data_IF_279486988290
#
_entry.id   IF_279486988290
#
_cell.length_a   1.000
_cell.length_b   1.000
_cell.length_c   1.000
_cell.angle_alpha   90.00
_cell.angle_beta   90.00
_cell.angle_gamma   90.00
#
_symmetry.space_group_name_H-M   'P 1'
#
loop_
_entity.id
_entity.type
_entity.pdbx_description
1 polymer ?
#
# COMPACT_ATOMS: atom_id res chain seq x y z
N UNK A 1 15.35 2.36 -22.37
CA UNK A 1 15.76 3.09 -20.88
C UNK A 1 15.20 1.39 -20.19
N UNK A 2 16.16 1.51 -19.05
CA UNK A 2 15.97 0.27 -18.19
C UNK A 2 14.91 0.79 -17.14
N UNK A 3 14.05 0.18 -16.82
CA UNK A 3 12.71 0.71 -15.74
C UNK A 3 13.64 0.95 -14.15
N UNK A 4 13.02 1.71 -14.17
CA UNK A 4 13.71 2.61 -12.47
C UNK A 4 13.34 1.68 -11.08
N UNK A 5 14.16 1.29 -10.19
CA UNK A 5 14.19 0.94 -9.19
C UNK A 5 13.70 1.40 -7.97
N UNK A 6 11.85 2.07 -8.05
CA UNK A 6 11.40 2.34 -6.43
C UNK A 6 11.55 1.78 -5.52
N UNK A 7 11.95 0.24 -5.34
CA UNK A 7 12.51 -0.29 -4.34
C UNK A 7 13.91 -1.19 -4.31
N UNK A 8 14.49 -0.62 -3.59
CA UNK A 8 15.53 -1.52 -3.65
C UNK A 8 16.40 -1.54 -1.96
N UNK A 9 15.99 -3.11 -1.94
CA UNK A 9 16.52 -3.80 -0.01
C UNK A 9 17.59 -4.48 -0.19
N UNK A 10 18.72 -4.28 0.23
CA UNK A 10 20.47 -4.73 0.29
C UNK A 10 20.76 -5.22 1.47
N UNK A 11 20.37 -6.53 2.31
CA UNK A 11 20.81 -7.56 2.95
C UNK A 11 20.13 -6.83 4.64
N UNK A 12 18.74 -6.26 4.08
CA UNK A 12 18.15 -6.00 5.45
C UNK A 12 18.07 -6.91 6.59
N UNK A 13 18.48 -5.98 7.81
CA UNK A 13 18.29 -6.87 8.84
C UNK A 13 17.41 -6.30 10.08
N UNK A 14 16.14 -6.57 10.68
CA UNK A 14 15.53 -5.80 11.67
C UNK A 14 15.63 -6.24 12.83
N UNK A 15 16.03 -5.93 13.90
CA UNK A 15 15.85 -6.10 15.78
C UNK A 15 15.67 -5.60 16.51
N UNK A 16 14.10 -6.71 17.46
CA UNK A 16 14.05 -5.29 18.05
C UNK A 16 14.03 -6.38 20.13
N UNK A 17 14.42 -5.36 20.78
CA UNK A 17 15.17 -5.99 22.08
C UNK A 17 14.06 -5.83 22.84
N UNK A 18 13.63 -6.89 23.35
CA UNK A 18 12.53 -7.21 24.45
C UNK A 18 12.83 -7.53 25.49
N UNK A 19 13.11 -6.68 26.49
CA UNK A 19 13.72 -7.38 27.94
C UNK A 19 15.14 -7.44 27.58
N UNK A 20 15.78 -8.63 27.81
CA UNK A 20 17.36 -9.34 27.61
C UNK A 20 17.15 -10.00 26.28
N UNK A 21 16.18 -10.31 25.89
CA UNK A 21 15.74 -11.38 24.61
C UNK A 21 16.16 -10.01 23.24
N UNK A 22 16.76 -10.99 22.34
CA UNK A 22 16.59 -9.94 20.56
C UNK A 22 15.92 -10.88 19.85
N UNK A 23 14.82 -10.63 19.62
CA UNK A 23 13.72 -11.14 19.14
C UNK A 23 14.54 -10.25 16.98
N UNK A 24 14.97 -10.97 15.88
CA UNK A 24 15.73 -11.21 15.13
C UNK A 24 14.04 -11.27 13.93
N UNK A 25 13.30 -9.83 13.52
CA UNK A 25 12.47 -9.46 12.57
C UNK A 25 12.24 -10.02 11.02
N UNK A 26 13.81 -9.07 10.85
CA UNK A 26 14.18 -9.64 9.41
C UNK A 26 15.56 -10.02 9.42
N UNK A 27 15.78 -10.97 8.31
CA UNK A 27 17.43 -11.56 9.08
C UNK A 27 17.82 -11.56 7.50
N UNK A 28 18.70 -10.29 6.89
CA UNK A 28 19.22 -9.86 5.45
C UNK A 28 18.62 -10.14 4.24
N UNK A 29 17.19 -9.37 4.65
CA UNK A 29 16.26 -9.10 3.13
C UNK A 29 16.92 -8.85 2.20
N UNK A 30 17.19 -8.79 1.22
CA UNK A 30 17.28 -8.15 0.00
C UNK A 30 16.40 -8.69 -1.26
N UNK A 31 15.98 -7.63 -2.21
CA UNK A 31 14.66 -7.79 -3.04
C UNK A 31 15.02 -6.55 -3.81
N UNK A 32 14.41 -5.93 -4.96
CA UNK A 32 14.40 -5.14 -5.91
C UNK A 32 12.66 -4.80 -6.28
N UNK A 33 12.36 -4.03 -6.55
CA UNK A 33 10.65 -3.36 -6.95
C UNK A 33 10.87 -2.17 -8.11
N UNK A 34 10.47 -2.43 -9.34
CA UNK A 34 10.84 -1.70 -10.28
C UNK A 34 9.28 -1.01 -10.54
N UNK A 35 9.59 0.45 -11.17
CA UNK A 35 8.44 1.16 -11.35
C UNK A 35 7.30 0.49 -12.53
N UNK A 36 6.01 0.51 -11.82
CA UNK A 36 5.10 0.02 -12.57
C UNK A 36 4.89 -1.67 -12.44
N UNK A 37 5.46 -1.92 -11.27
CA UNK A 37 5.61 -3.81 -10.80
C UNK A 37 4.29 -3.44 -9.92
N UNK A 38 3.20 -4.84 -9.96
CA UNK A 38 2.39 -5.10 -9.10
C UNK A 38 3.01 -5.89 -8.11
N UNK A 39 3.10 -6.06 -7.30
CA UNK A 39 4.17 -7.62 -6.27
C UNK A 39 3.02 -7.43 -4.55
N UNK A 40 2.85 -8.64 -4.63
CA UNK A 40 2.03 -9.24 -3.44
C UNK A 40 3.52 -9.88 -2.31
N UNK A 41 4.04 -9.65 -1.16
CA UNK A 41 3.86 -9.94 -0.15
C UNK A 41 3.63 -10.80 0.47
N UNK A 42 3.88 -12.34 0.73
CA UNK A 42 2.79 -13.09 1.11
C UNK A 42 3.86 -13.60 2.73
N UNK A 43 3.51 -14.18 3.26
CA UNK A 43 3.61 -15.19 4.37
C UNK A 43 2.79 -15.39 5.50
N UNK A 44 2.83 -16.19 6.78
CA UNK A 44 2.21 -16.63 7.95
C UNK A 44 2.29 -15.38 9.10
N UNK A 45 1.57 -15.47 9.77
CA UNK A 45 1.85 -14.54 11.09
C UNK A 45 2.70 -14.87 11.66
N UNK A 46 3.60 -13.70 12.10
CA UNK A 46 5.09 -13.85 12.43
C UNK A 46 5.81 -13.93 11.68
N UNK A 47 6.05 -13.82 10.56
CA UNK A 47 7.00 -14.11 9.33
C UNK A 47 7.82 -12.97 9.26
N UNK A 48 7.49 -11.64 9.74
CA UNK A 48 8.28 -10.36 9.54
C UNK A 48 7.73 -9.55 8.72
N UNK A 49 6.36 -9.94 7.78
CA UNK A 49 5.69 -8.93 6.73
C UNK A 49 5.48 -7.36 7.44
N UNK A 50 4.43 -7.31 8.57
CA UNK A 50 4.37 -6.23 9.07
C UNK A 50 5.80 -5.10 9.51
N UNK A 51 7.39 -5.92 10.23
CA UNK A 51 8.43 -5.11 10.37
C UNK A 51 8.75 -4.57 8.47
N UNK A 52 8.58 -5.56 7.71
CA UNK A 52 9.07 -5.38 6.37
C UNK A 52 8.17 -3.78 5.51
N UNK A 53 7.29 -3.95 5.72
CA UNK A 53 6.09 -3.34 5.30
C UNK A 53 6.22 -1.62 6.55
N UNK A 54 6.49 -1.37 7.28
CA UNK A 54 6.80 -0.62 8.41
C UNK A 54 8.59 0.25 7.56
N UNK A 55 9.68 -0.65 7.36
CA UNK A 55 10.78 -0.55 6.49
C UNK A 55 10.16 0.81 5.36
N UNK A 56 9.20 -0.35 4.35
CA UNK A 56 9.35 -0.27 3.18
C UNK A 56 8.25 1.38 3.42
N UNK A 57 7.68 1.32 4.08
CA UNK A 57 6.47 2.76 4.51
C UNK A 57 7.61 3.73 4.86
N UNK A 58 8.72 3.68 5.44
CA UNK A 58 9.67 4.85 6.17
C UNK A 58 8.91 4.96 7.59
N UNK A 59 8.40 4.25 8.16
CA UNK A 59 8.18 4.04 9.14
C UNK A 59 8.90 3.82 10.51
N UNK A 60 9.83 2.80 9.64
CA UNK A 60 10.60 2.44 10.89
C UNK A 60 11.98 2.56 10.23
N UNK A 61 12.98 1.85 10.64
CA UNK A 61 14.82 1.96 9.90
C UNK A 61 15.36 0.53 10.34
N UNK A 62 15.93 0.44 9.19
CA UNK A 62 17.20 -1.19 9.64
C UNK A 62 17.55 -1.00 10.80
N UNK A 63 17.86 -1.98 10.92
CA UNK A 63 19.28 -2.13 12.44
C UNK A 63 20.52 -2.50 11.58
N UNK A 64 20.98 -2.95 10.23
CA UNK A 64 21.85 -3.09 9.82
C UNK A 64 21.24 -3.74 7.82
N UNK A 65 22.02 -3.02 6.91
CA UNK A 65 22.12 -2.84 5.62
C UNK A 65 21.48 -1.67 5.16
N UNK A 66 20.82 -1.56 3.79
CA UNK A 66 20.24 -0.28 3.12
C UNK A 66 19.11 -0.58 2.50
N UNK A 67 18.16 0.51 2.61
CA UNK A 67 16.91 0.59 2.28
C UNK A 67 17.19 1.97 1.13
N UNK A 68 16.39 1.78 0.00
CA UNK A 68 16.49 3.20 -0.99
C UNK A 68 14.84 3.52 -1.66
N UNK A 69 14.00 3.94 -1.12
CA UNK A 69 13.13 4.53 -1.90
C UNK A 69 13.75 5.34 -3.33
N UNK A 70 12.80 5.68 -4.28
CA UNK A 70 12.98 6.14 -5.32
C UNK A 70 14.87 6.88 -5.40
N UNK A 71 15.43 5.70 -5.21
CA UNK A 71 17.33 6.03 -5.31
C UNK A 71 17.14 6.62 -4.35
N UNK A 72 16.90 6.94 -3.23
CA UNK A 72 16.93 7.67 -2.02
C UNK A 72 16.96 7.25 -1.17
N UNK A 73 18.38 7.20 -0.23
CA UNK A 73 18.47 6.52 1.02
C UNK A 73 18.00 6.39 2.29
N UNK A 74 17.70 5.57 2.98
CA UNK A 74 15.91 6.05 4.35
C UNK A 74 17.34 5.32 5.28
N UNK A 75 17.97 5.12 5.13
CA UNK A 75 18.60 4.29 6.69
C UNK A 75 18.92 5.80 7.60
N UNK A 76 19.81 6.55 7.33
CA UNK A 76 20.85 7.69 7.50
C UNK A 76 19.70 8.89 7.86
N UNK A 77 18.32 9.20 7.44
CA UNK A 77 17.42 9.71 7.58
C UNK A 77 17.18 10.11 9.12
N UNK A 78 16.95 11.30 9.59
CA UNK A 78 16.22 11.42 10.36
C UNK A 78 14.64 11.25 10.59
N UNK A 79 13.89 11.33 11.76
CA UNK A 79 12.50 10.97 11.42
C UNK A 79 11.77 12.35 10.77
N UNK A 80 11.67 13.34 11.02
CA UNK A 80 11.12 14.48 10.03
C UNK A 80 11.67 14.22 7.89
N UNK A 81 12.98 14.00 7.87
CA UNK A 81 12.66 14.17 6.69
C UNK A 81 12.57 12.39 6.54
N UNK A 82 12.22 11.47 7.07
CA UNK A 82 11.34 10.28 6.97
C UNK A 82 10.46 10.68 6.80
N UNK A 83 9.23 11.36 7.34
CA UNK A 83 7.94 11.53 7.42
C UNK A 83 7.39 12.68 5.97
N UNK A 84 8.86 12.99 5.51
CA UNK A 84 8.78 13.97 4.44
C UNK A 84 8.78 13.31 2.82
N UNK A 85 9.67 12.31 3.01
CA UNK A 85 9.52 11.63 1.81
C UNK A 85 8.21 10.28 1.62
N UNK A 86 8.21 10.12 3.18
CA UNK A 86 6.44 9.05 3.35
C UNK A 86 5.77 9.84 2.71
N UNK A 87 5.28 11.46 2.94
CA UNK A 87 4.09 11.83 2.78
C UNK A 87 4.33 12.27 1.12
N UNK A 88 5.14 12.39 0.41
CA UNK A 88 5.63 12.80 -0.93
C UNK A 88 5.68 11.43 -1.84
N UNK A 89 6.22 10.31 -1.26
CA UNK A 89 6.55 9.37 -2.17
C UNK A 89 5.45 8.45 -1.76
N UNK A 90 5.04 7.83 -1.13
CA UNK A 90 4.22 6.65 -0.64
C UNK A 90 2.86 6.99 -0.15
N UNK A 91 1.91 6.21 -0.59
CA UNK A 91 0.36 6.02 -0.39
C UNK A 91 0.12 4.57 0.40
N UNK A 92 -0.30 4.97 1.60
CA UNK A 92 -1.00 3.82 2.31
C UNK A 92 -2.25 3.65 2.69
N UNK A 93 -2.59 2.59 2.51
CA UNK A 93 -3.78 1.63 2.22
C UNK A 93 -3.73 0.69 3.60
N UNK A 94 -4.65 1.06 4.37
CA UNK A 94 -4.68 0.11 5.74
C UNK A 94 -5.75 -1.27 5.55
N UNK A 95 -5.93 -2.28 6.41
CA UNK A 95 -7.28 -3.15 6.59
C UNK A 95 -8.24 -2.54 7.12
N UNK A 96 -8.14 -1.59 8.38
CA UNK A 96 -8.89 -0.79 9.26
C UNK A 96 -9.42 0.64 8.65
N UNK A 97 -8.54 0.59 7.54
CA UNK A 97 -9.05 1.85 6.68
C UNK A 97 -8.49 3.18 7.11
N UNK A 98 -8.48 3.40 8.31
CA UNK A 98 -7.93 4.78 9.38
C UNK A 98 -8.05 6.06 9.25
N UNK A 99 -9.63 5.94 8.46
CA UNK A 99 -10.08 7.54 8.41
C UNK A 99 -10.66 7.96 9.65
N UNK A 100 -10.55 9.22 9.77
CA UNK A 100 -11.06 10.08 10.80
C UNK A 100 -12.43 10.28 10.77
N UNK A 101 -13.10 9.81 11.51
CA UNK A 101 -14.78 9.15 11.95
C UNK A 101 -15.26 10.18 11.31
N UNK A 102 -14.78 11.66 11.90
CA UNK A 102 -16.36 12.49 11.99
C UNK A 102 -15.54 14.07 10.48
N UNK A 103 -15.23 12.85 10.20
CA UNK A 103 -14.84 14.33 8.85
C UNK A 103 -15.69 13.56 7.45
N UNK A 104 -15.65 14.11 6.70
CA UNK A 104 -15.95 13.63 5.21
C UNK A 104 -15.50 13.02 4.40
N UNK A 105 -15.17 12.75 3.22
CA UNK A 105 -14.69 11.75 2.29
C UNK A 105 -13.53 12.94 2.00
N UNK A 106 -14.02 14.15 1.24
CA UNK A 106 -13.33 15.06 1.05
C UNK A 106 -12.27 15.31 1.74
N UNK A 107 -12.16 15.55 3.13
CA UNK A 107 -11.46 16.12 4.19
C UNK A 107 -10.51 14.93 4.39
N UNK A 108 -10.97 13.39 4.68
CA UNK A 108 -10.11 12.54 4.64
C UNK A 108 -8.88 12.56 3.24
N UNK A 109 -9.33 12.98 2.35
CA UNK A 109 -8.10 12.46 1.38
C UNK A 109 -7.45 13.62 0.97
N UNK A 110 -7.87 14.82 1.47
CA UNK A 110 -7.34 16.22 1.75
C UNK A 110 -5.65 15.82 2.96
N UNK A 111 -6.17 15.39 3.64
CA UNK A 111 -5.24 15.42 5.47
C UNK A 111 -3.50 15.41 4.59
N UNK A 112 -2.99 14.42 3.45
CA UNK A 112 -1.79 14.03 3.69
C UNK A 112 -0.99 15.54 2.49
N UNK A 113 -2.02 16.27 1.72
CA UNK A 113 -1.73 17.72 1.14
C UNK A 113 -1.76 18.66 2.18
N UNK A 114 -2.17 18.68 3.69
CA UNK A 114 -1.70 19.65 4.36
C UNK A 114 -0.29 19.73 5.23
N UNK A 115 0.46 18.20 4.80
CA UNK A 115 1.96 18.30 4.92
C UNK A 115 2.55 18.85 4.01
N UNK A 116 1.92 19.14 2.79
CA UNK A 116 2.81 20.10 1.50
C UNK A 116 2.52 21.74 1.37
N UNK A 117 3.30 21.89 2.40
CA UNK A 117 3.58 24.00 2.13
C UNK A 117 3.26 24.14 1.29
N UNK A 118 3.86 23.76 -0.47
CA UNK A 118 3.34 24.44 -1.89
C UNK A 118 1.99 24.27 -2.39
N UNK A 119 1.11 23.70 -1.80
CA UNK A 119 -0.25 23.42 -2.06
C UNK A 119 -1.43 24.30 -1.72
N UNK A 120 -1.91 25.06 -2.42
CA UNK A 120 -3.11 26.00 -1.95
C UNK A 120 -4.26 25.05 -1.86
N UNK A 121 -5.37 26.16 -0.67
CA UNK A 121 -6.17 25.34 -0.20
C UNK A 121 -7.08 25.02 -1.98
N UNK A 122 -7.48 25.70 -2.66
CA UNK A 122 -8.12 25.53 -3.77
C UNK A 122 -7.31 24.38 -4.28
N UNK A 123 -6.23 24.10 -4.92
CA UNK A 123 -5.37 23.47 -5.16
C UNK A 123 -6.05 21.47 -4.62
N UNK A 124 -5.62 21.72 -3.16
CA UNK A 124 -6.35 20.75 -2.12
C UNK A 124 -7.30 20.45 -2.47
N UNK A 125 -8.52 20.79 -2.47
CA UNK A 125 -9.54 20.48 -3.00
C UNK A 125 -9.76 20.01 -4.48
N UNK A 126 -9.02 20.21 -5.33
CA UNK A 126 -9.02 20.33 -6.55
C UNK A 126 -8.75 18.31 -6.84
N UNK A 127 -7.40 18.33 -6.50
CA UNK A 127 -6.74 17.24 -5.96
C UNK A 127 -7.61 15.90 -5.26
N UNK A 128 -8.11 16.33 -4.05
CA UNK A 128 -8.65 15.35 -3.48
C UNK A 128 -10.23 15.27 -4.03
N UNK A 129 -10.91 16.03 -5.04
CA UNK A 129 -11.71 15.80 -5.64
C UNK A 129 -11.59 14.67 -6.64
N UNK A 130 -10.68 15.20 -7.42
CA UNK A 130 -10.14 14.35 -8.78
C UNK A 130 -9.65 12.97 -8.29
N UNK A 131 -9.28 12.54 -6.96
CA UNK A 131 -8.93 11.38 -6.04
C UNK A 131 -10.01 10.44 -6.27
N UNK A 132 -11.41 11.44 -5.62
CA UNK A 132 -12.25 10.82 -5.16
C UNK A 132 -13.12 10.03 -6.26
N UNK A 133 -13.25 11.23 -7.34
CA UNK A 133 -13.53 10.52 -8.83
C UNK A 133 -13.12 9.34 -9.31
N UNK A 134 -11.48 8.94 -9.11
CA UNK A 134 -10.67 8.04 -9.58
C UNK A 134 -11.24 6.56 -9.54
N UNK A 135 -11.60 7.02 -7.38
CA UNK A 135 -12.14 5.50 -7.20
C UNK A 135 -13.45 5.49 -7.28
N UNK A 136 -14.19 6.47 -8.07
CA UNK A 136 -15.59 6.20 -8.35
C UNK A 136 -16.60 6.70 -7.21
N UNK A 137 -16.12 7.97 -6.37
CA UNK A 137 -17.24 8.31 -5.16
C UNK A 137 -17.02 9.92 -5.43
N UNK A 138 -17.35 10.08 -6.62
CA UNK A 138 -17.82 11.84 -6.86
C UNK A 138 -18.88 12.19 -6.21
N UNK A 139 -19.97 11.25 -6.01
CA UNK A 139 -21.43 11.55 -5.53
C UNK A 139 -21.42 11.39 -3.89
N UNK A 140 -20.30 11.12 -3.15
CA UNK A 140 -20.19 10.67 -2.23
C UNK A 140 -19.37 11.88 -0.97
N UNK A 141 -18.57 12.40 -2.04
CA UNK A 141 -17.82 13.79 -1.54
C UNK A 141 -17.85 14.00 -0.11
N UNK A 142 -19.06 14.82 0.17
CA UNK A 142 -19.38 14.77 1.62
C UNK A 142 -19.74 13.80 2.60
N UNK A 143 -19.99 12.67 2.50
CA UNK A 143 -20.40 11.58 3.21
C UNK A 143 -19.23 11.73 4.72
N UNK A 144 -19.68 11.26 5.69
CA UNK A 144 -18.97 11.10 6.53
C UNK A 144 -18.20 9.64 6.57
N UNK A 145 -17.52 8.95 7.43
CA UNK A 145 -16.81 7.61 7.42
C UNK A 145 -18.35 6.82 8.34
N UNK A 146 -19.18 7.02 8.70
CA UNK A 146 -20.30 6.34 9.27
C UNK A 146 -21.58 5.99 8.44
N UNK A 147 -21.62 6.74 7.64
CA UNK A 147 -22.42 6.64 6.21
C UNK A 147 -21.51 6.10 5.04
N UNK A 148 -20.99 5.42 5.15
CA UNK A 148 -20.52 4.51 4.21
C UNK A 148 -20.37 3.25 4.09
N UNK A 149 -20.53 2.35 3.24
CA UNK A 149 -19.88 0.67 3.48
C UNK A 149 -18.54 0.97 3.73
N UNK A 150 -18.42 -0.75 3.85
CA UNK A 150 -16.73 -0.94 4.00
C UNK A 150 -15.80 -0.49 2.98
N UNK A 151 -16.40 -0.91 1.55
CA UNK A 151 -15.81 -0.91 0.01
C UNK A 151 -15.93 0.76 -0.12
N UNK A 152 -16.86 1.53 0.53
CA UNK A 152 -16.28 3.05 0.42
C UNK A 152 -15.48 3.41 0.96
N UNK A 153 -15.67 3.08 1.79
CA UNK A 153 -14.65 3.89 3.17
C UNK A 153 -13.37 3.44 2.32
N UNK A 154 -12.88 1.75 2.13
CA UNK A 154 -11.35 1.69 1.51
C UNK A 154 -11.38 2.55 0.25
N UNK A 155 -12.30 2.27 -0.70
CA UNK A 155 -12.10 3.50 -1.90
C UNK A 155 -11.61 4.58 -1.54
N UNK A 156 -12.15 5.94 -0.27
CA UNK A 156 -11.75 6.89 0.33
C UNK A 156 -10.02 6.75 0.96
N UNK A 157 -10.17 5.52 1.54
CA UNK A 157 -8.50 5.35 1.96
C UNK A 157 -7.19 4.76 0.70
N UNK A 158 -7.82 4.96 -0.17
CA UNK A 158 -7.16 4.85 -1.74
C UNK A 158 -7.14 5.71 -2.62
N UNK A 159 -8.10 7.20 -2.54
CA UNK A 159 -8.32 8.14 -2.96
C UNK A 159 -7.05 8.95 -2.31
N UNK A 160 -7.26 8.60 -0.63
CA UNK A 160 -6.57 9.16 0.38
C UNK A 160 -4.78 8.86 -0.53
N UNK A 161 -4.49 7.60 -0.53
CA UNK A 161 -2.98 7.68 -0.65
C UNK A 161 -2.64 7.69 -1.99
N UNK A 162 -3.46 8.20 -2.78
CA UNK A 162 -3.49 8.83 -4.44
C UNK A 162 -3.01 10.40 -4.25
N UNK A 163 -3.68 10.94 -3.40
CA UNK A 163 -3.55 12.61 -3.60
C UNK A 163 -2.75 13.12 -3.51
N UNK A 164 -1.13 12.30 -3.31
CA UNK A 164 0.06 13.09 -3.33
C UNK A 164 0.81 12.62 -4.68
N UNK A 165 -0.17 12.25 -5.54
CA UNK A 165 0.46 11.39 -6.36
C UNK A 165 1.59 10.43 -6.58
N UNK A 166 1.43 9.17 -5.74
CA UNK A 166 3.42 8.89 -4.74
C UNK A 166 3.34 7.95 -6.13
N UNK A 167 4.69 7.78 -5.48
CA UNK A 167 5.74 6.69 -6.89
C UNK A 167 5.17 5.33 -6.32
N UNK A 168 4.59 5.40 -4.93
CA UNK A 168 4.70 3.76 -4.21
C UNK A 168 2.81 3.69 -4.03
N UNK A 169 2.33 3.00 -3.82
CA UNK A 169 1.41 2.08 -3.22
C UNK A 169 1.57 1.32 -2.10
N UNK A 170 1.58 1.29 -1.01
CA UNK A 170 1.59 0.39 0.21
C UNK A 170 0.41 -0.34 0.43
N UNK A 171 -0.56 -1.16 -0.14
CA UNK A 171 -1.28 -2.22 0.83
C UNK A 171 -1.60 -3.05 1.84
N UNK A 172 -1.84 -2.64 3.57
CA UNK A 172 -1.79 -3.65 4.37
C UNK A 172 -2.95 -4.28 4.16
N UNK A 173 -3.11 -5.67 4.04
CA UNK A 173 -4.36 -6.78 4.34
C UNK A 173 -5.35 -5.45 3.62
N UNK A 174 -5.57 -4.92 2.65
CA UNK A 174 -6.35 -3.85 1.95
C UNK A 174 -7.57 -4.44 1.97
N UNK A 175 -7.92 -5.92 1.64
CA UNK A 175 -9.30 -6.01 1.32
C UNK A 175 -9.62 -7.22 2.61
N UNK A 176 -8.71 -7.45 3.85
CA UNK A 176 -9.00 -8.71 4.71
C UNK A 176 -10.11 -8.38 5.37
N UNK A 177 -10.99 -6.79 5.36
CA UNK A 177 -12.32 -6.40 6.18
C UNK A 177 -13.63 -6.38 5.42
N UNK A 178 -13.47 -6.63 4.03
CA UNK A 178 -14.61 -6.90 2.80
C UNK A 178 -15.04 -8.58 3.01
N UNK A 179 -16.54 -8.17 2.32
CA UNK A 179 -16.81 -9.45 1.93
C UNK A 179 -16.15 -9.68 0.28
N UNK A 180 -16.11 -11.14 -0.06
CA UNK A 180 -15.77 -11.72 -1.06
C UNK A 180 -16.12 -10.84 -2.55
N UNK A 181 -17.03 -10.39 -2.48
CA UNK A 181 -17.41 -9.66 -3.72
C UNK A 181 -16.77 -7.79 -3.93
N UNK A 182 -16.89 -7.46 -2.81
CA UNK A 182 -16.23 -5.80 -2.45
C UNK A 182 -14.34 -6.21 -2.51
N UNK A 183 -14.41 -7.39 -2.28
CA UNK A 183 -12.57 -7.66 -2.60
C UNK A 183 -12.46 -7.34 -3.72
N UNK A 184 -12.67 -8.70 -4.51
CA UNK A 184 -12.77 -8.29 -5.82
C UNK A 184 -13.02 -6.68 -6.72
N UNK A 185 -13.60 -6.31 -6.03
CA UNK A 185 -13.63 -4.72 -6.80
C UNK A 185 -12.70 -3.95 -6.32
N UNK A 186 -12.19 -4.10 -5.11
CA UNK A 186 -11.19 -3.33 -4.84
C UNK A 186 -9.52 -4.15 -5.36
N UNK A 187 -9.78 -4.97 -5.57
CA UNK A 187 -8.31 -5.82 -6.36
C UNK A 187 -8.51 -5.15 -7.85
N UNK A 188 -9.66 -5.44 -8.54
CA UNK A 188 -10.26 -4.70 -10.24
C UNK A 188 -9.83 -3.62 -9.96
N UNK A 189 -9.74 -2.60 -8.95
CA UNK A 189 -9.70 -1.22 -8.89
C UNK A 189 -7.74 -0.84 -8.48
N UNK A 190 -7.05 -2.30 -7.63
CA UNK A 190 -5.40 -1.94 -7.83
C UNK A 190 -5.25 -2.61 -9.07
N UNK A 191 -5.29 -3.00 -10.03
CA UNK A 191 -5.36 -3.48 -11.00
C UNK A 191 -5.35 -2.47 -12.04
N UNK A 192 -6.52 -1.99 -12.27
CA UNK A 192 -6.62 -0.32 -12.86
C UNK A 192 -5.85 0.44 -12.91
N UNK A 193 -5.40 0.85 -11.36
CA UNK A 193 -4.33 1.07 -10.87
C UNK A 193 -2.77 1.12 -11.60
N UNK A 194 -2.39 -0.05 -11.48
CA UNK A 194 -1.45 -0.46 -12.19
C UNK A 194 -1.21 -0.48 -13.98
N UNK A 195 -2.67 -0.90 -14.11
CA UNK A 195 -2.48 -0.73 -15.77
C UNK A 195 -2.24 1.01 -15.97
N UNK A 196 -2.31 1.94 -15.26
CA UNK A 196 -1.76 3.18 -15.34
C UNK A 196 -0.37 3.18 -14.87
N UNK A 197 0.55 2.63 -14.65
CA UNK A 197 1.24 2.80 -14.76
C UNK A 197 2.09 2.43 -13.02
N UNK A 198 1.13 2.67 -11.88
CA UNK A 198 1.42 2.34 -10.48
C UNK A 198 2.14 1.34 -10.15
N UNK A 199 2.74 1.92 -9.47
CA UNK A 199 3.65 0.76 -8.51
C UNK A 199 3.07 0.51 -7.16
N UNK A 200 2.68 -1.18 -7.12
CA UNK A 200 1.94 -1.37 -6.03
C UNK A 200 2.37 -2.57 -5.51
N UNK A 201 2.62 -2.31 -3.75
CA UNK A 201 2.85 -3.57 -3.18
C UNK A 201 2.26 -3.66 -2.10
N UNK A 202 1.53 -5.45 -2.14
CA UNK A 202 0.13 -5.50 -1.47
C UNK A 202 0.99 -6.81 -0.38
N UNK A 203 0.19 -6.24 0.75
CA UNK A 203 1.30 -7.57 1.63
C UNK A 203 -0.51 -7.78 2.09
N UNK A 204 0.08 -9.18 2.49
CA UNK A 204 -1.47 -10.50 2.62
C UNK A 204 -0.66 -11.45 3.12
N UNK A 205 -1.68 -12.14 4.29
CA UNK A 205 -1.39 -13.64 4.31
C UNK A 205 -2.21 -14.51 3.69
N UNK A 206 -3.62 -14.01 2.59
CA UNK A 206 -4.44 -14.98 1.60
C UNK A 206 -3.73 -15.08 0.42
N UNK A 207 -3.21 -16.40 0.10
CA UNK A 207 -2.76 -16.68 -1.32
C UNK A 207 -3.86 -16.54 -2.45
N UNK A 208 -5.08 -16.25 -2.43
CA UNK A 208 -5.60 -16.15 -3.30
C UNK A 208 -5.53 -14.91 -3.96
N UNK A 209 -4.74 -13.30 -3.14
CA UNK A 209 -4.76 -12.25 -3.70
C UNK A 209 -3.07 -12.18 -4.63
N UNK A 210 -2.36 -13.14 -4.30
CA UNK A 210 -1.16 -13.32 -5.10
C UNK A 210 -1.27 -13.53 -6.54
N UNK A 211 -2.41 -14.19 -6.82
CA UNK A 211 -2.66 -14.38 -8.74
C UNK A 211 -3.32 -13.46 -9.11
N UNK A 212 -3.39 -12.07 -8.48
CA UNK A 212 -3.91 -10.68 -9.18
C UNK A 212 -2.98 -9.78 -9.54
N UNK A 213 -1.97 -10.44 -8.58
CA UNK A 213 -0.59 -9.90 -8.82
C UNK A 213 0.43 -9.86 -9.94
N UNK A 214 1.36 -9.40 -10.38
CA UNK A 214 2.96 -9.53 -11.24
C UNK A 214 3.84 -10.54 -11.18
N UNK A 215 4.06 -10.34 -9.39
CA UNK A 215 4.76 -10.99 -8.67
C UNK A 215 4.49 -10.98 -7.65
N UNK A 216 5.32 -12.08 -6.73
CA UNK A 216 5.16 -12.92 -5.66
C UNK A 216 6.45 -13.10 -4.76
N UNK A 217 6.56 -12.18 -3.48
CA UNK A 217 7.46 -12.45 -2.67
C UNK A 217 7.04 -12.97 -1.39
N UNK A 218 7.56 -14.51 -1.04
CA UNK A 218 7.13 -14.97 -0.03
C UNK A 218 8.04 -14.63 1.19
N UNK A 219 7.67 -14.76 2.27
CA UNK A 219 8.60 -13.96 3.74
C UNK A 219 8.01 -15.08 4.91
N UNK A 220 9.28 -15.46 5.16
CA UNK A 220 9.13 -16.69 6.29
C UNK A 220 10.45 -16.63 7.40
N UNK A 221 10.15 -16.46 9.00
CA UNK A 221 10.85 -16.36 9.95
C UNK A 221 11.93 -14.74 9.29
N UNK A 222 11.62 -13.75 8.75
CA UNK A 222 12.17 -12.91 8.85
C UNK A 222 13.35 -13.17 7.57
N UNK A 223 13.37 -13.87 6.65
CA UNK A 223 13.83 -14.20 5.06
C UNK A 223 12.97 -14.59 3.96
N UNK A 224 13.34 -13.96 2.85
CA UNK A 224 12.72 -14.15 1.50
C UNK A 224 13.08 -15.81 1.14
N UNK A 225 11.58 -16.05 1.05
CA UNK A 225 12.32 -17.70 1.30
C UNK A 225 11.49 -18.44 -0.70
N UNK A 226 11.06 -17.24 -1.31
CA UNK A 226 10.54 -17.35 -2.83
C UNK A 226 10.03 -16.12 -3.19
N UNK A 227 10.73 -15.90 -4.61
CA UNK A 227 10.24 -14.56 -5.15
C UNK A 227 10.07 -14.65 -6.65
N UNK A 228 8.90 -14.53 -7.03
CA UNK A 228 8.85 -15.28 -8.52
C UNK A 228 7.71 -14.43 -9.64
N UNK A 229 7.83 -14.08 -10.52
CA UNK A 229 7.06 -13.58 -11.63
C UNK A 229 5.62 -14.40 -11.96
N UNK A 230 4.19 -14.47 -12.14
CA UNK A 230 3.52 -14.33 -12.30
C UNK A 230 2.81 -14.56 -13.56
N UNK A 231 3.15 -15.33 -14.54
CA UNK A 231 3.37 -15.46 -15.90
C UNK A 231 1.31 -15.66 -16.20
N UNK A 232 0.45 -16.04 -15.30
CA UNK A 232 -0.67 -16.01 -15.56
C UNK A 232 -1.77 -15.02 -14.20
N UNK A 233 -1.40 -13.95 -14.64
CA UNK A 233 -2.41 -13.08 -13.95
C UNK A 233 -3.68 -12.85 -13.89
N UNK A 234 -4.72 -13.58 -12.90
CA UNK A 234 -5.70 -13.10 -12.90
C UNK A 234 -6.73 -11.91 -12.82
N UNK A 235 -7.83 -11.62 -14.09
CA UNK A 235 -8.52 -10.56 -13.76
C UNK A 235 -9.81 -10.71 -12.62
N UNK A 236 -9.36 -9.67 -11.41
CA UNK A 236 -10.01 -9.45 -10.62
C UNK A 236 -11.66 -8.88 -11.04
N UNK A 237 -11.99 -8.23 -12.21
CA UNK A 237 -12.91 -7.55 -13.21
C UNK A 237 -13.48 -8.73 -13.55
N UNK A 238 -12.97 -10.28 -14.27
CA UNK A 238 -13.43 -11.25 -14.77
C UNK A 238 -14.18 -12.18 -13.25
N UNK A 239 -13.08 -12.42 -12.63
CA UNK A 239 -13.50 -12.88 -11.71
C UNK A 239 -14.80 -12.34 -11.06
N UNK A 240 -14.97 -10.74 -10.35
CA UNK A 240 -16.00 -10.37 -10.08
C UNK A 240 -17.37 -10.51 -10.85
N UNK A 241 -17.03 -10.65 -12.75
CA UNK A 241 -18.41 -10.85 -13.41
C UNK A 241 -18.77 -12.37 -13.28
N UNK A 242 -18.07 -13.47 -12.73
CA UNK A 242 -18.06 -14.56 -12.67
C UNK A 242 -19.18 -14.69 -11.35
N UNK A 243 -18.88 -14.16 -10.64
CA UNK A 243 -20.03 -13.91 -9.22
C UNK A 243 -21.42 -14.07 -9.34
N UNK A 244 -22.14 -14.79 -8.64
CA UNK A 244 -23.36 -14.75 -8.91
C UNK A 244 -24.27 -13.43 -8.33
N UNK A 245 -25.00 -12.50 -8.91
CA UNK A 245 -25.81 -11.48 -8.50
C UNK A 245 -25.68 -11.89 -7.05
N UNK A 246 -25.67 -10.26 -6.66
CA UNK A 246 -26.79 -10.06 -4.86
C UNK A 246 -27.73 -10.45 -5.37
N UNK A 247 -27.81 -11.78 -4.05
CA UNK A 247 -29.46 -11.70 -3.65
C UNK A 247 -30.02 -10.39 -2.82
N UNK A 248 -31.12 -9.91 -3.47
CA UNK A 248 -32.12 -8.72 -2.54
C UNK A 248 -32.35 -9.32 -1.19
#
# INVERSE_FOLDING_TARGET
>A
MGANNIIRVEDVHRNFIVGEETVRALRGVSFTIKEGEFVTIMGSSGSGKSTLLNLLGCLDTPTSGEYYLDEISVRTMDSNKRATLRNRKIGFVFQSYNLLPKTTALENVELPLFYNPGVSASERKQRSLKALEAVGLSDRVNHRSNQMSGGQQQRVAIARALVNDPVLILADEATGNLDTRTSYEILALFQKLHSQGRTIVFVTHNPEIASFSSRNIVLKDGRIIDDKYNDNIQSAADALAAMPPEED
#
